data_IF_551717603195
#
_entry.id   IF_551717603195
#
_cell.length_a   1.000
_cell.length_b   1.000
_cell.length_c   1.000
_cell.angle_alpha   90.00
_cell.angle_beta   90.00
_cell.angle_gamma   90.00
#
_symmetry.space_group_name_H-M   'P 1'
#
loop_
_entity.id
_entity.type
_entity.pdbx_description
1 polymer ?
#
# COMPACT_ATOMS: atom_id res chain seq x y z
N UNK A 1 29.59 -10.56 -16.67
CA UNK A 1 29.38 -10.32 -14.88
C UNK A 1 30.65 -9.36 -14.24
N UNK A 2 31.68 -9.23 -14.66
CA UNK A 2 32.52 -7.50 -14.78
C UNK A 2 31.79 -6.32 -14.99
N UNK A 3 31.63 -6.27 -16.37
CA UNK A 3 30.82 -4.72 -16.40
C UNK A 3 29.68 -4.53 -15.74
N UNK A 4 28.77 -5.75 -15.14
CA UNK A 4 27.35 -5.29 -14.63
C UNK A 4 27.64 -5.11 -13.53
N UNK A 5 29.14 -5.59 -12.82
CA UNK A 5 29.25 -5.19 -11.22
C UNK A 5 29.75 -3.65 -11.17
N UNK A 6 30.27 -3.33 -11.96
CA UNK A 6 30.85 -1.88 -12.38
C UNK A 6 29.68 -1.15 -12.37
N UNK A 7 28.72 -1.53 -13.33
CA UNK A 7 27.24 -0.71 -13.96
C UNK A 7 26.63 -0.40 -12.46
N UNK A 8 26.38 -1.60 -11.33
CA UNK A 8 25.91 -1.40 -10.23
C UNK A 8 26.17 -0.61 -9.23
N UNK A 9 27.99 -0.59 -8.91
CA UNK A 9 28.78 0.56 -8.45
C UNK A 9 28.79 1.62 -9.10
N UNK A 10 28.47 2.26 -10.30
CA UNK A 10 28.66 3.17 -10.50
C UNK A 10 27.08 3.80 -10.77
N UNK A 11 26.19 3.03 -10.49
CA UNK A 11 24.60 4.06 -10.64
C UNK A 11 24.54 3.96 -8.72
N UNK A 12 25.06 3.08 -8.24
CA UNK A 12 25.18 3.68 -6.24
C UNK A 12 25.86 5.04 -5.92
N UNK A 13 27.10 4.92 -6.35
CA UNK A 13 27.95 6.24 -6.74
C UNK A 13 27.07 8.01 -6.84
N UNK A 14 26.01 7.35 -8.14
CA UNK A 14 25.38 8.53 -8.62
C UNK A 14 23.98 8.70 -7.91
N UNK A 15 23.48 7.92 -6.91
CA UNK A 15 22.45 8.14 -5.73
C UNK A 15 23.00 8.88 -5.00
N UNK A 16 24.27 8.31 -4.02
CA UNK A 16 24.65 8.81 -3.31
C UNK A 16 25.31 10.27 -3.29
N UNK A 17 25.82 10.88 -4.62
CA UNK A 17 26.27 12.06 -4.69
C UNK A 17 24.73 12.87 -4.73
N UNK A 18 23.71 12.11 -5.70
CA UNK A 18 22.12 13.04 -5.61
C UNK A 18 21.65 13.02 -4.27
N UNK A 19 21.95 11.94 -3.75
CA UNK A 19 21.68 12.24 -2.26
C UNK A 19 22.27 13.44 -1.14
N UNK A 20 23.75 13.38 -1.28
CA UNK A 20 24.17 14.55 -0.58
C UNK A 20 24.45 15.53 -1.41
N UNK A 21 23.84 16.07 -2.65
CA UNK A 21 23.29 17.33 -2.85
C UNK A 21 22.36 17.92 -2.20
N UNK A 22 21.09 17.01 -2.30
CA UNK A 22 20.09 17.18 -1.36
C UNK A 22 20.14 17.83 -0.28
N UNK A 23 21.11 16.71 0.57
CA UNK A 23 21.16 16.85 1.92
C UNK A 23 21.72 18.22 2.18
N UNK A 24 22.98 18.69 1.07
CA UNK A 24 23.45 20.06 1.40
C UNK A 24 22.23 21.37 1.22
N UNK A 25 21.48 21.26 0.40
CA UNK A 25 20.35 21.89 -0.61
C UNK A 25 19.53 22.70 1.04
N UNK A 26 19.00 21.36 1.60
CA UNK A 26 18.26 21.19 2.75
C UNK A 26 18.82 22.65 3.45
N UNK A 27 20.41 22.00 4.18
CA UNK A 27 21.00 22.44 4.74
C UNK A 27 21.28 24.28 4.86
N UNK A 28 21.48 24.60 3.61
CA UNK A 28 22.44 25.81 3.30
C UNK A 28 20.27 27.03 3.05
N UNK A 29 19.85 26.24 2.56
CA UNK A 29 18.58 27.45 2.34
C UNK A 29 17.66 27.23 3.16
N UNK A 30 18.20 26.35 4.02
CA UNK A 30 16.92 26.53 5.51
C UNK A 30 15.44 25.77 5.27
N UNK A 31 15.25 25.58 3.97
CA UNK A 31 13.79 25.10 3.85
C UNK A 31 13.96 23.75 3.48
N UNK A 32 13.05 22.98 4.27
CA UNK A 32 12.92 21.64 4.19
C UNK A 32 12.74 21.34 2.87
N UNK A 33 13.58 19.75 2.85
CA UNK A 33 13.42 19.25 1.57
C UNK A 33 12.24 18.40 1.33
N UNK A 34 12.43 17.72 0.12
CA UNK A 34 11.47 16.84 -0.19
C UNK A 34 11.36 15.65 0.28
N UNK A 35 10.89 14.89 1.03
CA UNK A 35 10.65 13.26 1.43
C UNK A 35 9.63 12.62 0.49
N UNK A 36 10.40 11.58 -0.41
CA UNK A 36 9.92 10.88 -1.51
C UNK A 36 9.49 9.66 -0.71
N UNK A 37 8.41 9.39 -0.66
CA UNK A 37 7.60 7.77 0.43
C UNK A 37 6.93 7.09 -1.00
N UNK A 38 7.39 5.70 -0.85
CA UNK A 38 6.17 5.15 -1.65
C UNK A 38 5.23 4.21 -0.77
N UNK A 39 4.28 3.60 -1.06
CA UNK A 39 3.53 2.79 -0.08
C UNK A 39 2.39 2.08 -1.05
N UNK A 40 2.24 0.84 -0.71
CA UNK A 40 0.96 0.28 -1.01
C UNK A 40 -0.07 1.01 -0.66
N UNK A 41 -1.45 0.50 -1.27
CA UNK A 41 -2.23 0.92 -1.17
C UNK A 41 -3.18 1.32 0.42
N UNK A 42 -3.16 0.63 1.33
CA UNK A 42 -3.16 -0.11 2.58
C UNK A 42 -2.41 1.10 3.47
N UNK A 43 -1.45 0.66 3.24
CA UNK A 43 -0.53 1.83 4.30
C UNK A 43 -0.32 3.58 3.56
N UNK A 44 -0.45 3.80 2.21
CA UNK A 44 -0.59 5.34 1.83
C UNK A 44 -1.82 6.16 2.28
N UNK A 45 -2.83 4.88 2.28
CA UNK A 45 -4.42 5.86 3.45
C UNK A 45 -4.66 5.64 4.50
N UNK A 46 -4.01 4.49 5.19
CA UNK A 46 -4.12 4.07 6.78
C UNK A 46 -2.87 5.04 7.70
N UNK A 47 -1.41 5.34 7.37
CA UNK A 47 -0.72 5.67 7.73
C UNK A 47 -0.05 7.11 6.66
N UNK A 48 0.40 7.18 5.88
CA UNK A 48 1.02 7.89 4.75
C UNK A 48 -0.05 9.61 5.06
N UNK A 49 -0.83 9.17 4.52
CA UNK A 49 -1.92 10.58 4.10
C UNK A 49 -2.27 11.09 5.58
N UNK A 50 -2.81 10.20 6.64
CA UNK A 50 -2.94 10.98 8.52
C UNK A 50 -1.51 11.69 8.68
N UNK A 51 -0.59 11.06 8.95
CA UNK A 51 0.51 11.97 8.73
C UNK A 51 0.99 12.76 8.33
N UNK A 52 0.83 13.04 6.85
CA UNK A 52 1.49 14.21 6.06
C UNK A 52 0.33 15.13 6.43
N UNK A 53 -1.17 14.93 6.59
CA UNK A 53 -1.66 15.93 7.13
C UNK A 53 -1.48 16.41 8.14
N UNK A 54 -1.12 16.05 9.76
CA UNK A 54 -0.49 16.10 10.89
C UNK A 54 0.69 17.35 10.74
N UNK A 55 1.18 16.08 10.21
CA UNK A 55 2.97 17.06 9.72
C UNK A 55 3.25 18.35 8.77
N UNK A 56 1.97 18.16 8.07
CA UNK A 56 1.80 19.86 7.26
C UNK A 56 1.26 20.38 8.32
N UNK A 57 0.28 20.26 8.70
CA UNK A 57 -0.18 21.71 10.51
C UNK A 57 0.78 22.18 11.25
N UNK A 58 1.52 21.01 11.89
CA UNK A 58 2.74 21.70 12.08
C UNK A 58 4.03 22.17 11.57
N UNK A 59 4.28 21.78 10.04
CA UNK A 59 5.14 22.13 9.10
C UNK A 59 4.61 22.57 8.21
N UNK A 60 4.15 23.87 8.35
CA UNK A 60 3.42 24.38 6.62
C UNK A 60 4.18 24.33 5.55
N UNK A 61 5.55 24.18 5.24
CA UNK A 61 6.47 24.17 4.86
C UNK A 61 6.75 22.86 4.28
N UNK A 62 6.62 21.46 4.52
CA UNK A 62 7.21 20.15 5.07
C UNK A 62 6.38 19.89 3.58
N UNK A 63 7.41 19.28 2.49
CA UNK A 63 6.93 18.67 1.34
C UNK A 63 7.29 17.32 1.10
N UNK A 64 6.21 16.67 0.43
CA UNK A 64 6.32 15.37 0.47
C UNK A 64 5.74 14.88 -1.13
N UNK A 65 6.58 13.73 -1.77
CA UNK A 65 5.88 12.99 -2.80
C UNK A 65 5.65 11.80 -2.38
N UNK A 66 4.39 11.47 -2.93
CA UNK A 66 3.96 10.27 -2.92
C UNK A 66 3.67 9.57 -3.73
N UNK A 67 4.16 8.00 -3.89
CA UNK A 67 4.12 7.44 -5.18
C UNK A 67 3.12 6.08 -4.15
N UNK A 68 1.94 5.88 -5.10
CA UNK A 68 1.30 4.27 -4.13
C UNK A 68 1.64 3.64 -5.42
N UNK A 69 1.98 2.32 -5.24
CA UNK A 69 2.21 1.28 -6.33
C UNK A 69 2.05 -0.37 -5.99
N UNK A 70 2.48 -1.06 -6.79
CA UNK A 70 2.85 -2.62 -6.16
C UNK A 70 4.35 -2.47 -5.44
N UNK A 71 4.34 -3.52 -4.38
CA UNK A 71 5.40 -3.89 -3.37
C UNK A 71 6.73 -3.85 -4.82
N UNK A 72 6.67 -4.32 -5.93
CA UNK A 72 7.80 -4.89 -7.17
C UNK A 72 8.28 -3.23 -7.64
N UNK A 73 7.08 -2.36 -7.93
CA UNK A 73 7.74 -1.21 -8.56
C UNK A 73 8.19 -0.09 -7.31
N UNK A 74 7.46 -0.14 -6.55
CA UNK A 74 7.99 0.19 -5.33
C UNK A 74 9.34 -0.24 -4.76
N UNK A 75 9.80 -1.18 -4.83
CA UNK A 75 11.31 -1.76 -4.60
C UNK A 75 12.32 -1.43 -5.49
N UNK A 76 11.93 -1.29 -7.06
CA UNK A 76 12.81 -0.80 -8.06
C UNK A 76 12.82 0.80 -8.35
N UNK A 77 11.65 1.61 -7.52
CA UNK A 77 12.19 3.28 -7.35
C UNK A 77 12.96 3.08 -6.54
N UNK A 78 12.92 2.15 -4.78
CA UNK A 78 13.82 2.28 -4.02
C UNK A 78 15.38 2.15 -4.52
N UNK A 79 15.34 1.10 -5.36
CA UNK A 79 16.68 0.55 -5.89
C UNK A 79 17.40 1.76 -6.77
N UNK A 80 16.09 2.10 -7.36
CA UNK A 80 16.80 3.50 -8.30
C UNK A 80 17.02 4.61 -7.55
N UNK A 81 17.08 5.16 -6.70
CA UNK A 81 17.08 6.36 -5.52
C UNK A 81 16.30 7.37 -5.81
N UNK A 82 14.67 6.60 -6.42
CA UNK A 82 13.60 7.73 -6.82
C UNK A 82 13.02 7.92 -5.38
N UNK A 83 12.60 7.29 -4.31
CA UNK A 83 12.00 6.70 -3.47
C UNK A 83 13.02 7.14 -2.17
N UNK A 84 13.07 7.74 -0.82
CA UNK A 84 13.73 7.85 0.29
C UNK A 84 13.50 6.76 0.80
N UNK A 85 12.15 6.12 0.84
CA UNK A 85 11.77 5.01 1.73
C UNK A 85 10.00 4.59 1.81
N UNK A 86 10.03 3.02 1.37
CA UNK A 86 8.78 2.75 1.19
C UNK A 86 7.99 2.02 2.47
N UNK A 87 6.95 2.00 2.50
CA UNK A 87 5.91 1.22 3.38
C UNK A 87 5.16 -0.30 2.55
N UNK A 88 5.85 -1.33 1.97
CA UNK A 88 5.76 -2.10 0.92
C UNK A 88 6.16 -3.68 1.90
N UNK A 89 5.95 -4.51 0.84
CA UNK A 89 6.58 -5.67 1.40
C UNK A 89 7.45 -6.34 0.24
N UNK A 90 8.75 -6.86 1.03
CA UNK A 90 10.27 -7.53 0.16
C UNK A 90 9.47 -8.68 -0.13
N UNK A 91 9.93 -8.93 -1.43
CA UNK A 91 10.18 -10.11 -2.33
C UNK A 91 11.35 -10.99 -0.93
N UNK A 92 11.18 -12.66 -1.38
CA UNK A 92 12.43 -13.59 -0.63
C UNK A 92 13.57 -13.23 -1.45
N UNK A 93 14.52 -13.12 -0.77
CA UNK A 93 15.94 -12.90 -1.72
C UNK A 93 16.48 -11.41 -1.77
N UNK A 94 15.66 -10.70 -1.12
CA UNK A 94 16.19 -9.24 -1.34
C UNK A 94 17.34 -9.13 -0.67
N UNK A 95 18.42 -8.37 -1.07
CA UNK A 95 19.65 -7.76 -0.43
C UNK A 95 20.01 -6.27 -0.39
N UNK A 96 19.61 -5.72 -1.04
CA UNK A 96 19.66 -4.39 -1.62
C UNK A 96 18.95 -3.71 -1.01
N UNK A 97 17.95 -4.04 -0.08
CA UNK A 97 17.20 -3.32 0.71
C UNK A 97 16.64 -3.56 2.17
N UNK A 98 16.59 -3.05 2.93
CA UNK A 98 16.41 -3.30 4.58
C UNK A 98 14.92 -3.16 4.62
N UNK A 99 14.25 -4.38 5.55
CA UNK A 99 13.15 -4.11 6.05
C UNK A 99 13.05 -4.26 7.40
N UNK A 100 12.15 -2.83 7.85
CA UNK A 100 11.32 -3.09 9.66
C UNK A 100 9.63 -3.48 9.21
N UNK A 101 9.46 -4.75 9.80
CA UNK A 101 8.11 -5.02 9.66
C UNK A 101 7.39 -4.01 10.80
N UNK A 102 6.50 -3.43 10.12
CA UNK A 102 5.15 -2.20 10.77
C UNK A 102 3.74 -2.99 11.97
N UNK A 103 3.10 -3.71 10.63
CA UNK A 103 2.12 -4.39 10.72
C UNK A 103 1.27 -5.44 9.78
N UNK A 104 0.42 -6.05 10.50
CA UNK A 104 -0.40 -6.57 9.67
C UNK A 104 -1.44 -6.34 9.17
N UNK A 105 -1.63 -6.64 7.41
CA UNK A 105 -2.91 -5.86 6.97
C UNK A 105 -4.38 -6.34 6.83
N UNK A 106 -5.31 -6.40 7.47
CA UNK A 106 -6.29 -7.08 7.68
C UNK A 106 -7.35 -6.49 6.38
N UNK A 107 -8.21 -7.93 6.23
CA UNK A 107 -8.79 -7.77 4.82
C UNK A 107 -10.39 -7.93 4.99
N UNK A 108 -11.00 -6.54 4.47
CA UNK A 108 -12.63 -6.88 4.28
C UNK A 108 -13.24 -6.39 2.86
N UNK A 109 -13.91 -7.76 3.22
CA UNK A 109 -14.76 -7.76 1.71
C UNK A 109 -16.02 -6.52 1.53
N UNK A 110 -16.05 -5.75 0.50
CA UNK A 110 -16.65 -4.40 0.61
C UNK A 110 -17.74 -4.61 -0.80
N UNK A 111 -18.44 -3.83 -0.37
CA UNK A 111 -19.72 -3.91 -1.48
C UNK A 111 -20.56 -2.63 -1.24
N UNK A 112 -21.88 -2.21 -1.93
CA UNK A 112 -22.29 -0.73 -2.36
C UNK A 112 -23.32 -0.90 -1.14
N UNK A 113 -23.28 0.13 -0.61
CA UNK A 113 -24.73 0.47 0.49
C UNK A 113 -26.00 0.07 -0.21
N UNK A 114 -26.64 -0.56 0.48
CA UNK A 114 -27.85 -1.22 -0.31
C UNK A 114 -27.71 -2.48 -1.26
N UNK A 115 -26.48 -3.02 -0.82
CA UNK A 115 -26.08 -4.37 -1.32
C UNK A 115 -27.15 -5.40 -0.79
N UNK A 116 -27.64 -6.34 -2.17
CA UNK A 116 -28.20 -7.65 -1.25
C UNK A 116 -28.12 -8.36 -0.53
N UNK A 117 -26.96 -8.18 0.09
CA UNK A 117 -26.21 -9.23 1.09
C UNK A 117 -26.37 -9.00 2.36
N UNK A 118 -26.62 -7.34 2.48
CA UNK A 118 -26.77 -6.89 3.74
C UNK A 118 -27.75 -6.60 4.77
N UNK A 119 -29.02 -6.75 3.96
CA UNK A 119 -30.28 -7.23 4.46
C UNK A 119 -30.48 -8.50 5.06
N UNK A 120 -29.60 -9.25 4.55
CA UNK A 120 -29.65 -11.04 5.21
C UNK A 120 -29.08 -11.29 6.60
N UNK A 121 -30.52 -12.15 7.19
CA UNK A 121 -29.99 -11.88 8.40
C UNK A 121 -28.32 -12.80 9.10
N UNK A 122 -27.87 -14.01 7.92
CA UNK A 122 -26.74 -14.45 8.32
C UNK A 122 -26.34 -14.46 6.41
N UNK A 123 -25.07 -14.01 6.51
CA UNK A 123 -24.42 -14.61 5.16
C UNK A 123 -23.52 -15.42 5.47
N UNK A 124 -23.80 -16.62 4.40
CA UNK A 124 -22.31 -17.82 4.51
C UNK A 124 -21.58 -17.27 3.14
N UNK A 125 -20.32 -17.88 3.39
CA UNK A 125 -19.52 -18.03 2.21
C UNK A 125 -19.55 -18.24 0.77
N UNK A 126 -20.57 -19.22 0.71
CA UNK A 126 -21.08 -19.41 -0.31
C UNK A 126 -21.96 -18.63 -1.00
N UNK A 127 -22.84 -17.26 -0.15
CA UNK A 127 -23.45 -16.94 -0.66
C UNK A 127 -22.88 -15.63 -1.77
N UNK A 128 -21.81 -15.30 -1.33
CA UNK A 128 -20.41 -14.34 -1.61
C UNK A 128 -20.39 -15.03 -2.93
N UNK A 129 -19.98 -16.27 -3.59
CA UNK A 129 -19.97 -16.90 -4.73
C UNK A 129 -20.55 -16.61 -5.48
N UNK A 130 -21.98 -16.12 -5.33
CA UNK A 130 -23.26 -15.49 -6.33
C UNK A 130 -22.96 -14.43 -7.38
N UNK A 131 -22.30 -13.36 -6.84
CA UNK A 131 -21.84 -12.13 -7.12
C UNK A 131 -20.43 -12.19 -8.14
N UNK A 132 -20.65 -10.87 -8.51
CA UNK A 132 -19.26 -10.62 -9.31
C UNK A 132 -18.10 -10.25 -8.35
N UNK A 133 -16.78 -10.60 -8.33
CA UNK A 133 -15.84 -10.15 -7.95
C UNK A 133 -15.16 -9.33 -8.72
N UNK A 134 -14.43 -8.41 -7.81
CA UNK A 134 -13.35 -7.42 -7.98
C UNK A 134 -12.47 -7.23 -7.56
N UNK A 135 -11.58 -8.01 -8.40
CA UNK A 135 -9.65 -8.11 -7.81
C UNK A 135 -8.70 -7.31 -8.61
N UNK A 136 -7.53 -7.71 -7.83
CA UNK A 136 -6.16 -7.48 -8.82
C UNK A 136 -5.72 -8.24 -9.52
N UNK A 137 -5.02 -8.58 -10.54
CA UNK A 137 -4.56 -10.00 -11.07
C UNK A 137 -4.14 -11.06 -10.39
N UNK A 138 -3.77 -12.03 -10.89
CA UNK A 138 -3.81 -13.02 -9.90
C UNK A 138 -2.70 -13.53 -9.42
N UNK A 139 -1.66 -12.83 -9.62
CA UNK A 139 -0.02 -12.14 -8.84
C UNK A 139 0.20 -11.77 -7.96
N UNK A 140 -0.81 -11.00 -7.81
CA UNK A 140 -1.30 -9.73 -6.20
C UNK A 140 -1.35 -10.60 -5.03
N UNK A 141 -0.85 -9.90 -4.10
CA UNK A 141 -1.11 -10.68 -2.42
C UNK A 141 -2.00 -10.92 -2.06
N UNK A 142 -3.00 -9.61 -2.71
CA UNK A 142 -4.30 -9.71 -2.32
C UNK A 142 -5.48 -10.82 -2.65
N UNK A 143 -5.07 -10.78 -3.87
CA UNK A 143 -6.19 -11.76 -4.52
C UNK A 143 -5.98 -13.34 -4.96
N UNK A 144 -4.54 -13.45 -4.48
CA UNK A 144 -3.99 -14.89 -3.64
C UNK A 144 -4.23 -15.21 -2.14
N UNK A 145 -3.98 -14.08 -1.14
CA UNK A 145 -4.77 -14.47 0.12
C UNK A 145 -6.53 -14.62 0.01
N UNK A 146 -7.43 -14.02 -0.75
CA UNK A 146 -8.93 -14.58 -1.27
C UNK A 146 -8.93 -15.99 -1.77
N UNK A 147 -7.34 -15.82 -3.02
CA UNK A 147 -7.96 -17.69 -3.35
C UNK A 147 -7.73 -18.76 -3.07
N UNK A 148 -6.45 -18.04 -1.77
CA UNK A 148 -6.08 -20.03 -0.91
C UNK A 148 -7.07 -19.80 0.34
N UNK A 149 -7.85 -18.53 0.73
CA UNK A 149 -9.00 -19.06 1.48
C UNK A 149 -9.64 -19.47 1.26
N UNK A 150 -10.36 -19.37 -0.26
CA UNK A 150 -11.72 -20.04 -0.57
C UNK A 150 -11.66 -21.28 -1.02
N UNK A 151 -9.74 -21.99 -0.97
CA UNK A 151 -9.70 -23.35 -1.22
C UNK A 151 -9.26 -24.00 0.39
N UNK A 152 -8.67 -23.23 1.40
CA UNK A 152 -9.13 -24.00 2.68
C UNK A 152 -10.52 -23.83 3.13
N UNK A 153 -11.49 -23.15 2.87
CA UNK A 153 -12.63 -23.08 2.98
C UNK A 153 -13.68 -24.76 2.09
N UNK A 154 -12.48 -25.35 0.84
CA UNK A 154 -13.51 -26.04 -0.06
C UNK A 154 -13.97 -25.55 -1.22
N UNK A 155 -14.28 -24.07 -1.00
CA UNK A 155 -15.32 -23.41 -2.31
C UNK A 155 -14.36 -23.28 -3.43
N UNK A 156 -15.33 -23.04 -4.65
CA UNK A 156 -14.30 -22.81 -6.28
C UNK A 156 -14.36 -21.11 -6.06
N UNK A 157 -13.57 -21.20 -7.07
CA UNK A 157 -13.22 -19.21 -7.29
C UNK A 157 -14.21 -19.09 -8.14
N UNK A 158 -14.94 -17.71 -7.49
CA UNK A 158 -16.10 -17.03 -8.50
C UNK A 158 -15.84 -16.79 -9.59
N UNK A 159 -16.85 -17.71 -10.26
CA UNK A 159 -16.97 -17.61 -11.67
C UNK A 159 -16.87 -16.56 -12.89
N UNK A 160 -17.36 -15.17 -12.08
CA UNK A 160 -17.28 -13.96 -12.66
C UNK A 160 -16.34 -13.26 -11.94
N UNK A 161 -15.13 -12.68 -12.64
CA UNK A 161 -14.17 -11.80 -11.95
C UNK A 161 -14.03 -10.42 -13.28
N UNK A 162 -13.58 -10.03 -12.41
CA UNK A 162 -13.27 -8.25 -13.64
C UNK A 162 -11.65 -7.97 -12.11
N UNK A 163 -10.97 -8.08 -13.15
CA UNK A 163 -9.29 -8.23 -13.00
C UNK A 163 -8.92 -6.60 -13.59
N UNK A 164 -8.50 -5.76 -12.50
CA UNK A 164 -8.02 -4.42 -12.34
C UNK A 164 -6.91 -3.84 -11.23
N UNK A 165 -6.06 -3.04 -11.49
CA UNK A 165 -5.22 -2.72 -10.56
C UNK A 165 -5.38 -0.70 -10.49
N UNK A 166 -6.61 -0.94 -10.82
CA UNK A 166 -6.87 0.60 -10.76
C UNK A 166 -8.09 0.44 -9.53
N UNK A 167 -7.79 1.21 -8.47
CA UNK A 167 -8.60 1.29 -7.55
C UNK A 167 -9.06 2.45 -7.25
N UNK A 168 -9.37 3.31 -8.43
CA UNK A 168 -10.62 3.76 -8.54
C UNK A 168 -11.62 3.42 -9.50
N UNK A 169 -10.75 2.84 -10.06
CA UNK A 169 -11.73 1.93 -11.25
C UNK A 169 -12.69 0.64 -10.38
N UNK A 170 -12.12 0.07 -9.39
CA UNK A 170 -12.78 -0.76 -8.54
C UNK A 170 -13.62 0.17 -7.61
N UNK A 171 -13.48 1.19 -6.96
CA UNK A 171 -14.65 1.98 -6.23
C UNK A 171 -15.73 1.92 -6.89
N UNK A 172 -15.66 3.15 -8.59
CA UNK A 172 -16.38 3.30 -8.92
C UNK A 172 -17.41 1.90 -9.41
N UNK A 173 -16.79 0.60 -9.55
CA UNK A 173 -17.29 -0.32 -10.32
C UNK A 173 -18.30 -0.67 -9.01
N UNK A 174 -17.79 -0.80 -7.60
CA UNK A 174 -18.78 -0.92 -6.81
C UNK A 174 -20.16 -0.45 -6.52
N UNK A 175 -19.84 1.16 -7.28
CA UNK A 175 -20.78 1.99 -6.99
C UNK A 175 -22.02 1.67 -7.40
N UNK A 176 -21.84 0.90 -8.72
CA UNK A 176 -23.27 0.72 -9.86
C UNK A 176 -23.18 -0.75 -10.00
N UNK A 177 -22.60 -1.29 -9.31
CA UNK A 177 -22.85 -2.73 -9.37
C UNK A 177 -22.94 -3.48 -7.75
N UNK A 178 -23.54 -5.05 -7.55
CA UNK A 178 -23.85 -5.63 -6.80
C UNK A 178 -22.23 -6.69 -6.42
N UNK A 179 -21.09 -5.78 -7.72
CA UNK A 179 -19.78 -6.69 -6.96
C UNK A 179 -18.93 -6.46 -5.90
N UNK A 180 -18.45 -7.76 -5.24
CA UNK A 180 -17.80 -7.74 -4.02
C UNK A 180 -16.10 -7.51 -4.18
N UNK A 181 -15.56 -6.60 -3.50
CA UNK A 181 -14.11 -6.60 -3.76
C UNK A 181 -13.80 -6.79 -2.44
N UNK A 182 -12.17 -7.69 -2.39
CA UNK A 182 -11.45 -7.31 -0.86
C UNK A 182 -10.87 -6.46 -0.71
N UNK A 183 -10.62 -5.52 -0.07
CA UNK A 183 -10.00 -4.47 0.32
C UNK A 183 -9.56 -3.94 1.78
N UNK A 184 -8.03 -3.58 1.38
CA UNK A 184 -7.33 -3.53 3.14
C UNK A 184 -8.33 -3.15 4.17
N UNK A 185 -8.37 -3.51 5.16
CA UNK A 185 -9.45 -3.42 6.36
C UNK A 185 -9.02 -1.56 6.80
N UNK A 186 -7.83 -1.11 6.76
CA UNK A 186 -7.55 0.22 7.02
C UNK A 186 -8.33 0.92 6.21
N UNK A 187 -8.21 0.60 5.04
CA UNK A 187 -8.23 1.63 3.94
C UNK A 187 -10.09 1.61 4.04
N UNK A 188 -10.63 0.48 4.08
CA UNK A 188 -12.53 0.76 4.25
C UNK A 188 -12.85 1.87 5.33
N UNK A 189 -12.02 1.98 6.54
CA UNK A 189 -11.97 2.18 8.06
C UNK A 189 -11.64 3.83 7.84
N UNK A 190 -10.57 4.30 7.09
CA UNK A 190 -10.54 5.84 6.79
C UNK A 190 -11.42 6.51 5.91
N UNK A 191 -12.63 5.78 5.70
CA UNK A 191 -13.90 6.23 5.20
C UNK A 191 -14.99 5.64 5.85
N UNK A 192 -14.87 5.59 6.83
CA UNK A 192 -16.22 5.12 8.00
C UNK A 192 -16.54 6.15 8.42
N UNK A 193 -18.28 5.56 8.72
CA UNK A 193 -18.69 7.59 9.49
C UNK A 193 -19.24 8.52 8.08
N UNK A 194 -18.44 7.99 6.92
CA UNK A 194 -18.81 9.36 5.91
C UNK A 194 -20.05 8.88 5.40
N UNK A 195 -21.39 9.52 5.42
CA UNK A 195 -22.24 8.90 4.26
C UNK A 195 -22.69 9.24 3.17
N UNK A 196 -21.55 10.00 2.72
CA UNK A 196 -21.30 10.40 1.37
C UNK A 196 -20.59 8.93 -0.01
N UNK A 197 -19.80 8.51 1.00
CA UNK A 197 -19.49 7.00 0.56
C UNK A 197 -19.96 6.16 0.61
N UNK A 198 -20.25 5.24 -1.05
CA UNK A 198 -20.86 4.06 -1.87
C UNK A 198 -21.10 2.95 -0.84
N UNK A 199 -19.62 2.78 0.19
CA UNK A 199 -19.58 1.63 -0.48
C UNK A 199 -18.88 0.99 1.37
N UNK A 200 -19.69 0.07 1.69
CA UNK A 200 -19.25 -0.72 3.49
C UNK A 200 -18.65 -1.81 3.22
N UNK A 201 -18.23 -2.25 4.34
CA UNK A 201 -17.30 -3.67 4.64
C UNK A 201 -18.72 -4.29 4.93
N UNK A 202 -19.23 -5.66 4.24
CA UNK A 202 -20.08 -7.02 4.40
C UNK A 202 -19.31 -7.51 5.51
N UNK A 203 -20.79 -7.47 7.00
CA UNK A 203 -20.07 -8.76 8.08
C UNK A 203 -20.07 -9.80 8.01
N UNK A 204 -19.02 -10.22 6.94
CA UNK A 204 -18.61 -11.83 7.04
C UNK A 204 -17.57 -11.57 7.07
N UNK A 205 -16.20 -12.36 8.50
CA UNK A 205 -15.22 -12.37 8.69
C UNK A 205 -14.72 -14.09 8.12
N UNK A 206 -13.80 -13.64 7.19
CA UNK A 206 -13.55 -14.61 6.26
C UNK A 206 -11.62 -14.99 6.95
N UNK A 207 -10.98 -14.25 7.66
CA UNK A 207 -9.91 -14.81 8.66
C UNK A 207 -8.95 -13.67 7.23
N UNK A 208 -9.39 -13.02 6.74
CA UNK A 208 -8.12 -12.77 5.54
C UNK A 208 -7.62 -11.73 5.85
N UNK A 209 -6.01 -12.10 5.89
CA UNK A 209 -5.04 -10.79 6.03
C UNK A 209 -3.81 -11.29 5.01
N UNK A 210 -3.28 -9.94 4.49
CA UNK A 210 -1.98 -9.54 3.72
C UNK A 210 -0.88 -9.92 4.90
N UNK A 211 -0.08 -10.65 4.41
CA UNK A 211 1.44 -10.54 4.79
C UNK A 211 1.92 -9.08 5.36
N UNK A 212 2.55 -9.30 6.48
CA UNK A 212 2.84 -7.91 7.11
C UNK A 212 3.50 -6.73 5.89
N UNK A 213 3.12 -5.48 6.52
CA UNK A 213 4.25 -4.85 5.58
C UNK A 213 5.25 -4.22 6.09
N UNK A 214 6.04 -3.42 5.90
CA UNK A 214 7.52 -3.34 6.20
C UNK A 214 8.05 -1.69 6.09
N UNK A 215 8.10 -1.04 6.63
CA UNK A 215 9.15 0.34 6.23
C UNK A 215 10.45 -0.44 5.45
N UNK A 216 10.53 -0.22 4.31
CA UNK A 216 11.37 -0.67 3.59
C UNK A 216 12.63 0.88 3.17
N UNK A 217 13.90 0.75 3.15
CA UNK A 217 14.64 1.09 2.85
C UNK A 217 15.92 0.82 1.95
N UNK A 218 16.79 1.97 1.35
CA UNK A 218 18.23 1.09 0.91
C UNK A 218 19.23 1.01 1.86
N UNK A 219 19.67 -0.28 1.67
CA UNK A 219 20.40 -0.95 2.69
C UNK A 219 21.95 0.07 2.68
N UNK A 220 22.41 0.22 3.65
CA UNK A 220 23.29 1.05 4.10
C UNK A 220 23.26 2.82 3.67
N UNK A 221 21.80 3.54 3.15
CA UNK A 221 21.53 4.43 2.95
C UNK A 221 21.75 5.55 3.89
N UNK A 222 21.81 6.93 4.14
CA UNK A 222 21.58 7.70 5.36
C UNK A 222 20.23 8.33 4.94
N UNK A 223 18.93 8.40 5.57
CA UNK A 223 17.90 9.13 5.45
C UNK A 223 18.18 10.74 5.06
N UNK A 224 17.56 11.31 4.00
CA UNK A 224 17.57 13.00 4.60
C UNK A 224 16.77 13.63 5.69
N UNK A 225 16.93 14.58 6.16
CA UNK A 225 16.24 15.04 7.45
C UNK A 225 14.96 14.80 7.19
N UNK A 226 14.69 15.57 6.08
CA UNK A 226 12.75 15.72 5.79
C UNK A 226 12.18 14.17 5.72
N UNK A 227 12.70 12.94 5.27
CA UNK A 227 12.66 11.50 4.86
C UNK A 227 12.72 11.22 6.30
N UNK A 228 14.02 11.38 7.25
CA UNK A 228 13.70 10.81 8.68
C UNK A 228 12.95 11.24 9.61
N UNK A 229 11.78 12.81 9.50
CA UNK A 229 10.79 13.45 10.29
C UNK A 229 9.64 12.40 9.61
N UNK A 230 9.02 12.34 8.35
CA UNK A 230 8.43 11.48 8.35
C UNK A 230 8.34 9.79 9.01
N UNK A 231 9.30 9.44 8.72
CA UNK A 231 9.46 8.00 9.00
C UNK A 231 9.16 7.97 10.73
N UNK A 232 9.80 8.59 11.38
CA UNK A 232 9.71 9.14 12.62
C UNK A 232 7.84 9.10 12.79
N UNK A 233 7.31 10.08 12.44
CA UNK A 233 5.56 10.48 12.60
C UNK A 233 5.29 9.30 12.45
N UNK A 234 5.51 8.33 11.02
CA UNK A 234 5.15 7.46 10.39
C UNK A 234 4.67 6.48 11.85
N UNK A 235 6.35 6.28 12.19
CA UNK A 235 6.04 5.08 12.95
C UNK A 235 5.86 5.56 14.69
N UNK A 236 5.18 6.88 14.91
CA UNK A 236 5.13 7.13 16.22
C UNK A 236 3.14 6.71 16.03
N UNK A 237 2.78 6.88 14.90
CA UNK A 237 1.28 6.72 14.15
C UNK A 237 1.17 5.13 13.92
N UNK A 238 2.17 4.12 14.32
CA UNK A 238 1.68 2.57 13.90
C UNK A 238 1.53 2.09 14.94
#
# INVERSE_FOLDING_TARGET
>A
QVGQALARRAARIEIELSDAARDIAEAVTGRAGVARVGAVTGPALSLVMPTLIELQREHPEFRAEVTVGTSITLGDQLRDGRLDFALSRLGPGETQLDAKVIAVEPLSLVVRRGHPLLVQPQISVGDLLRFDWVMGDDETLLTQTVVNRLAELGLPLPQRRISTSSFLFTLALLNQTDAIAPLATPVVDSFAGNPSVPFVSLPVDMGLSVAPFSLVTRSGSQMTPSAQRLIDAILAAA
#
